data_IF_153895665931
#
_entry.id   IF_153895665931
#
_cell.length_a   1.000
_cell.length_b   1.000
_cell.length_c   1.000
_cell.angle_alpha   90.00
_cell.angle_beta   90.00
_cell.angle_gamma   90.00
#
_symmetry.space_group_name_H-M   'P 1'
#
loop_
_entity.id
_entity.type
_entity.pdbx_description
1 polymer ?
#
# COMPACT_ATOMS: atom_id res chain seq x y z
N UNK A 1 21.75 2.92 0.34
CA UNK A 1 22.09 4.42 0.16
C UNK A 1 22.83 5.04 1.41
N UNK A 2 23.07 4.35 2.66
CA UNK A 2 24.29 5.09 3.75
C UNK A 2 25.45 4.08 3.56
N UNK A 3 25.87 2.92 2.53
CA UNK A 3 26.89 2.27 2.52
C UNK A 3 28.07 2.68 2.98
N UNK A 4 28.58 4.08 2.66
CA UNK A 4 29.76 4.60 2.70
C UNK A 4 30.45 5.10 4.39
N UNK A 5 29.23 5.54 5.25
CA UNK A 5 28.72 5.70 6.46
C UNK A 5 29.79 4.90 7.80
N UNK A 6 30.22 5.32 8.54
CA UNK A 6 30.18 4.04 9.76
C UNK A 6 28.78 3.48 10.45
N UNK A 7 28.72 2.40 11.03
CA UNK A 7 27.40 1.51 10.78
C UNK A 7 26.23 2.36 11.62
N UNK A 8 27.12 2.97 12.97
CA UNK A 8 26.09 3.77 13.88
C UNK A 8 25.07 5.39 13.03
N UNK A 9 26.70 5.97 12.33
CA UNK A 9 25.41 6.92 11.31
C UNK A 9 24.76 6.14 10.38
N UNK A 10 25.28 5.37 9.65
CA UNK A 10 24.45 4.93 8.76
C UNK A 10 23.31 4.20 9.06
N UNK A 11 23.18 3.35 10.41
CA UNK A 11 21.97 3.07 11.18
C UNK A 11 20.76 4.48 12.06
N UNK A 12 21.51 5.06 12.39
CA UNK A 12 21.00 6.77 12.03
C UNK A 12 20.31 7.44 11.42
N UNK A 13 21.00 7.23 10.49
CA UNK A 13 20.45 8.05 8.93
C UNK A 13 19.38 7.64 8.20
N UNK A 14 19.64 5.80 8.46
CA UNK A 14 18.38 5.32 7.68
C UNK A 14 17.22 5.10 8.80
N UNK A 15 17.19 5.17 10.24
CA UNK A 15 16.28 4.71 11.15
C UNK A 15 15.47 6.15 10.76
N UNK A 16 16.03 7.60 10.35
CA UNK A 16 15.45 9.13 10.67
C UNK A 16 14.86 9.48 9.15
N UNK A 17 15.25 8.41 8.25
CA UNK A 17 15.04 8.43 6.81
C UNK A 17 13.81 7.76 7.03
N UNK A 18 13.00 6.52 7.66
CA UNK A 18 12.08 5.55 7.66
C UNK A 18 10.97 6.38 8.65
N UNK A 19 11.62 7.40 9.83
CA UNK A 19 10.91 8.21 10.20
C UNK A 19 10.33 9.08 9.88
N UNK A 20 11.00 9.94 9.04
CA UNK A 20 9.95 11.01 8.20
C UNK A 20 9.50 10.70 6.96
N UNK A 21 9.67 9.51 6.39
CA UNK A 21 8.43 8.82 5.22
C UNK A 21 7.08 8.03 5.87
N UNK A 22 6.76 7.61 7.07
CA UNK A 22 5.74 7.59 7.57
C UNK A 22 4.86 8.83 7.42
N UNK A 23 5.45 10.10 8.17
CA UNK A 23 4.29 10.94 8.24
C UNK A 23 4.48 12.23 6.81
N UNK A 24 5.12 11.51 5.74
CA UNK A 24 5.70 12.33 4.47
C UNK A 24 4.41 11.03 3.78
N UNK A 25 3.96 9.13 4.14
CA UNK A 25 3.14 8.95 3.47
C UNK A 25 1.70 8.81 3.77
N UNK A 26 1.66 9.81 4.89
CA UNK A 26 0.07 10.11 5.56
C UNK A 26 0.22 11.81 4.80
N UNK A 27 0.92 12.51 4.85
CA UNK A 27 0.47 13.32 4.36
C UNK A 27 0.08 13.52 2.49
N UNK A 28 1.15 12.58 2.22
CA UNK A 28 0.32 11.76 0.53
C UNK A 28 -0.40 11.31 0.73
N UNK A 29 -0.77 10.02 1.53
CA UNK A 29 -2.30 9.80 1.63
C UNK A 29 -3.69 10.72 1.89
N UNK A 30 -3.29 12.21 2.55
CA UNK A 30 -4.53 13.15 2.81
C UNK A 30 -4.45 13.60 1.62
N UNK A 31 -3.78 14.53 0.55
CA UNK A 31 -3.87 14.46 -0.41
C UNK A 31 -4.23 14.12 -1.67
N UNK A 32 -3.94 12.76 -1.61
CA UNK A 32 -4.49 11.87 -2.50
C UNK A 32 -5.79 11.63 -2.06
N UNK A 33 -6.23 11.18 -1.33
CA UNK A 33 -7.34 11.33 -0.99
C UNK A 33 -8.73 13.46 -1.33
N UNK A 34 -7.87 13.63 -1.65
CA UNK A 34 -8.11 15.09 -1.37
C UNK A 34 -8.95 15.77 -0.31
N UNK A 35 -8.91 15.38 0.82
CA UNK A 35 -9.14 15.18 1.93
C UNK A 35 -8.85 16.71 2.73
N UNK A 36 -9.63 17.41 3.46
CA UNK A 36 -9.31 18.86 4.27
C UNK A 36 -9.17 18.47 5.59
N UNK A 37 -8.98 17.49 6.40
CA UNK A 37 -8.86 17.16 7.61
C UNK A 37 -8.86 18.82 8.48
N UNK A 38 -9.54 18.54 9.63
CA UNK A 38 -9.37 19.64 10.93
C UNK A 38 -7.54 19.30 11.12
N UNK A 39 -6.91 20.25 11.76
CA UNK A 39 -5.57 20.55 11.80
C UNK A 39 -5.24 19.36 13.23
N UNK A 40 -6.18 19.41 13.85
CA UNK A 40 -6.00 18.16 15.47
C UNK A 40 -6.44 16.91 14.77
N UNK A 41 -7.10 16.50 13.38
CA UNK A 41 -7.13 15.16 13.14
C UNK A 41 -5.99 14.93 12.22
N UNK A 42 -5.55 16.02 11.53
CA UNK A 42 -3.88 15.96 10.96
C UNK A 42 -2.73 15.54 11.78
N UNK A 43 -2.41 16.36 12.53
CA UNK A 43 -1.86 15.94 13.58
C UNK A 43 -2.15 14.78 14.24
N UNK A 44 -3.21 13.93 15.09
CA UNK A 44 -3.27 12.68 15.00
C UNK A 44 -2.82 11.79 13.80
N UNK A 45 -3.14 11.81 12.67
CA UNK A 45 -3.03 11.13 11.57
C UNK A 45 -1.59 10.77 11.75
N UNK A 46 -0.65 12.23 11.72
CA UNK A 46 0.76 12.07 11.72
C UNK A 46 1.31 11.49 12.91
N UNK A 47 0.86 11.45 14.00
CA UNK A 47 1.43 10.76 15.51
C UNK A 47 1.17 9.13 14.93
N UNK A 48 -0.27 8.97 14.71
CA UNK A 48 -1.06 7.87 14.43
C UNK A 48 0.49 6.92 13.41
N UNK A 49 0.52 7.63 12.37
CA UNK A 49 1.74 6.85 11.23
C UNK A 49 2.86 6.87 11.63
N UNK A 50 2.89 7.10 12.91
CA UNK A 50 4.38 6.90 13.41
C UNK A 50 4.30 5.73 14.91
N UNK A 51 3.17 6.28 15.67
CA UNK A 51 3.07 5.21 16.52
C UNK A 51 2.26 4.22 16.74
N UNK A 52 1.76 3.93 15.43
CA UNK A 52 1.70 2.30 15.25
C UNK A 52 2.24 1.26 15.49
N UNK A 53 1.54 0.43 15.55
CA UNK A 53 2.69 -1.14 15.47
C UNK A 53 3.41 -1.45 14.07
N UNK A 54 2.89 -1.15 13.56
CA UNK A 54 3.37 -1.87 12.29
C UNK A 54 4.46 -1.00 11.72
N UNK A 55 4.63 0.48 12.07
CA UNK A 55 5.60 1.73 11.59
C UNK A 55 6.37 1.36 12.55
N UNK A 56 6.24 1.52 13.91
CA UNK A 56 7.50 1.18 15.13
C UNK A 56 7.91 -0.04 14.98
N UNK A 57 7.75 -1.05 14.31
CA UNK A 57 8.32 -2.46 14.06
C UNK A 57 9.20 -2.57 13.19
N UNK A 58 8.47 -1.83 12.08
CA UNK A 58 9.54 -1.54 10.78
C UNK A 58 10.47 -0.64 10.85
N UNK A 59 10.46 0.64 11.64
CA UNK A 59 11.42 1.28 11.98
C UNK A 59 12.82 0.64 13.06
N UNK A 60 12.16 -0.19 13.73
CA UNK A 60 12.93 -1.15 14.57
C UNK A 60 14.05 -1.74 14.07
N UNK A 61 13.24 -2.71 13.25
CA UNK A 61 14.07 -3.49 11.71
C UNK A 61 14.42 -2.76 10.66
N UNK A 62 14.48 -2.07 10.84
CA UNK A 62 15.13 -0.98 9.45
C UNK A 62 14.61 -1.23 7.82
N UNK A 63 12.97 -1.57 8.13
CA UNK A 63 11.72 -2.24 7.31
C UNK A 63 11.72 -0.69 5.86
N UNK A 64 12.78 -1.54 4.54
CA UNK A 64 12.37 -1.26 3.55
C UNK A 64 10.72 -0.43 3.24
N UNK A 65 9.85 -1.45 3.02
CA UNK A 65 8.71 -1.38 3.02
C UNK A 65 8.30 0.00 3.53
N UNK A 66 8.64 0.87 4.82
CA UNK A 66 7.98 2.05 5.11
C UNK A 66 8.80 3.09 3.77
N UNK A 67 10.36 2.92 3.53
CA UNK A 67 10.45 4.39 1.76
C UNK A 67 9.86 3.78 0.63
N UNK A 68 9.22 2.70 0.90
CA UNK A 68 8.26 2.18 -0.64
C UNK A 68 6.88 2.73 -0.14
N UNK A 69 6.02 2.85 1.02
CA UNK A 69 5.12 3.13 0.80
C UNK A 69 4.75 4.79 0.75
N UNK A 70 6.02 5.47 1.14
CA UNK A 70 5.96 6.95 0.43
C UNK A 70 6.65 6.81 -1.13
N UNK A 71 7.01 6.17 -1.30
CA UNK A 71 7.39 6.63 -2.86
C UNK A 71 6.07 6.12 -3.52
N UNK A 72 4.90 4.69 -3.31
CA UNK A 72 4.21 4.50 -3.97
C UNK A 72 3.01 5.44 -3.73
N UNK A 73 2.86 6.36 -2.70
CA UNK A 73 1.88 7.26 -2.06
C UNK A 73 2.56 8.38 -3.15
N UNK A 74 3.64 8.56 -3.09
CA UNK A 74 4.37 9.90 -3.93
C UNK A 74 3.45 9.42 -5.29
N UNK A 75 4.11 8.09 -6.12
CA UNK A 75 3.55 7.93 -7.25
C UNK A 75 2.41 8.59 -7.80
N UNK A 76 1.39 7.92 -7.02
CA UNK A 76 0.15 7.87 -7.02
C UNK A 76 -0.28 9.62 -6.82
N UNK A 77 0.50 10.29 -6.24
CA UNK A 77 -0.16 11.48 -5.91
C UNK A 77 0.58 11.98 -7.18
N UNK A 78 1.15 11.65 -7.85
CA UNK A 78 2.29 12.39 -8.99
C UNK A 78 1.25 11.80 -10.17
N UNK A 79 0.68 11.02 -10.64
CA UNK A 79 -0.26 10.57 -11.40
C UNK A 79 -1.53 11.55 -11.25
N UNK A 80 -1.98 11.63 -9.81
CA UNK A 80 -3.54 12.51 -9.90
C UNK A 80 -2.91 14.07 -10.00
N UNK A 81 -1.82 14.65 -10.15
CA UNK A 81 -1.28 16.16 -10.71
C UNK A 81 -0.79 15.82 -11.95
N UNK A 82 -0.98 14.54 -12.92
CA UNK A 82 -0.34 14.45 -13.87
C UNK A 82 0.95 14.92 -14.39
N UNK A 83 1.81 14.67 -12.90
CA UNK A 83 3.17 14.53 -13.24
C UNK A 83 3.54 12.95 -13.76
N UNK A 84 3.15 12.88 -14.87
CA UNK A 84 3.71 11.94 -15.16
C UNK A 84 5.24 11.30 -15.16
N UNK A 85 6.00 12.05 -15.28
CA UNK A 85 7.74 11.74 -15.25
C UNK A 85 8.08 11.61 -14.45
N UNK A 86 7.52 12.10 -12.83
CA UNK A 86 7.90 11.99 -11.12
C UNK A 86 6.99 10.92 -10.71
N UNK A 87 5.45 10.59 -11.47
CA UNK A 87 5.33 8.96 -11.24
C UNK A 87 5.78 7.91 -11.48
N UNK A 88 6.31 7.93 -12.97
CA UNK A 88 7.19 6.73 -13.39
C UNK A 88 8.03 6.41 -12.77
N UNK A 89 9.21 7.54 -12.70
CA UNK A 89 10.19 7.60 -11.56
C UNK A 89 9.79 6.80 -10.37
N UNK A 90 8.69 7.25 -9.20
CA UNK A 90 8.67 7.01 -7.85
C UNK A 90 8.63 5.71 -8.33
N UNK A 91 7.50 5.48 -9.27
CA UNK A 91 7.11 3.60 -8.95
C UNK A 91 8.26 2.60 -9.56
N UNK A 92 9.18 3.06 -10.02
CA UNK A 92 10.55 2.56 -10.74
C UNK A 92 11.32 2.26 -9.45
N UNK A 93 11.19 3.60 -8.82
CA UNK A 93 12.06 3.40 -7.54
C UNK A 93 11.33 1.94 -6.42
N UNK A 94 10.30 2.29 -6.68
CA UNK A 94 9.70 0.99 -5.63
C UNK A 94 9.55 -0.14 -5.78
N UNK A 95 10.03 -0.59 -7.15
CA UNK A 95 10.42 -1.98 -7.50
C UNK A 95 11.38 -2.68 -6.87
N UNK A 96 12.43 -1.61 -5.88
CA UNK A 96 13.58 -2.59 -5.12
C UNK A 96 13.00 -3.23 -4.18
N UNK A 97 11.79 -3.37 -3.99
CA UNK A 97 11.17 -4.42 -3.34
C UNK A 97 9.67 -5.32 -4.53
N UNK A 98 9.34 -5.76 -5.04
CA UNK A 98 8.48 -6.01 -5.82
C UNK A 98 7.67 -6.93 -5.57
N UNK A 99 7.73 -7.23 -4.62
CA UNK A 99 6.68 -7.66 -4.03
C UNK A 99 5.33 -7.10 -3.66
N UNK A 100 5.72 -5.73 -3.13
CA UNK A 100 4.57 -4.70 -2.69
C UNK A 100 4.21 -4.19 -4.04
N UNK A 101 4.49 -3.84 -5.05
CA UNK A 101 4.18 -3.45 -5.96
C UNK A 101 3.81 -4.31 -7.50
N UNK A 102 3.99 -5.90 -7.38
CA UNK A 102 3.86 -6.81 -8.13
C UNK A 102 2.31 -6.62 -8.70
N UNK A 103 1.04 -6.22 -8.18
CA UNK A 103 -0.26 -5.74 -8.45
C UNK A 103 0.12 -4.33 -9.08
N UNK A 104 0.44 -3.92 -7.95
CA UNK A 104 -0.07 -2.22 -8.34
C UNK A 104 0.61 -1.68 -10.06
N UNK A 105 2.05 -2.55 -10.63
CA UNK A 105 2.74 -1.92 -11.44
C UNK A 105 1.74 -2.43 -12.66
N UNK A 106 1.09 -3.89 -13.02
CA UNK A 106 0.58 -3.82 -14.07
C UNK A 106 -0.92 -3.19 -13.88
N UNK A 107 -1.47 -3.11 -13.16
CA UNK A 107 -2.75 -2.18 -12.62
C UNK A 107 -2.53 -1.07 -13.24
N UNK A 108 -1.01 -0.04 -12.64
CA UNK A 108 -0.91 1.28 -13.26
C UNK A 108 -0.53 1.29 -15.00
N UNK A 109 0.21 0.15 -15.77
CA UNK A 109 0.58 0.09 -16.88
C UNK A 109 -0.49 -0.24 -17.93
N UNK A 110 -1.40 -0.96 -17.53
CA UNK A 110 -2.95 -1.18 -18.40
C UNK A 110 -3.55 -0.06 -17.75
N UNK A 111 -3.88 0.68 -17.14
CA UNK A 111 -3.99 2.01 -16.79
C UNK A 111 -3.73 2.87 -17.41
N UNK A 112 -2.68 3.37 -17.32
CA UNK A 112 -1.69 4.30 -18.14
C UNK A 112 -2.13 4.20 -19.44
N UNK A 113 -1.72 2.65 -20.26
CA UNK A 113 -2.12 2.51 -21.46
C UNK A 113 -3.22 3.15 -21.84
N UNK A 114 -4.39 2.80 -21.67
CA UNK A 114 -5.85 3.04 -21.50
C UNK A 114 -6.51 4.36 -21.84
N UNK A 115 -5.42 5.23 -20.54
CA UNK A 115 -5.39 6.57 -20.03
C UNK A 115 -4.50 7.34 -21.37
N UNK A 116 -3.73 6.63 -22.32
CA UNK A 116 -3.38 7.65 -23.19
C UNK A 116 -1.82 8.06 -22.26
N UNK A 117 -1.18 7.63 -21.47
CA UNK A 117 -0.07 8.56 -20.45
C UNK A 117 0.92 7.51 -20.78
N UNK A 118 1.61 7.73 -22.07
CA UNK A 118 2.39 6.88 -22.64
C UNK A 118 4.10 7.30 -21.71
N UNK A 119 3.95 8.88 -21.46
CA UNK A 119 5.14 9.27 -20.64
C UNK A 119 5.35 8.70 -19.20
N UNK A 120 4.02 8.34 -18.29
CA UNK A 120 4.42 7.67 -17.33
C UNK A 120 5.16 6.20 -17.61
N UNK A 121 4.61 5.50 -18.60
CA UNK A 121 5.41 4.14 -19.10
C UNK A 121 6.58 4.09 -19.48
N UNK A 122 6.76 5.55 -20.30
CA UNK A 122 8.05 5.74 -20.61
C UNK A 122 8.90 5.98 -19.57
N UNK A 123 8.63 7.23 -18.65
CA UNK A 123 9.74 6.97 -17.32
C UNK A 123 9.54 6.27 -16.13
N UNK A 124 8.50 4.96 -16.62
CA UNK A 124 8.76 3.81 -15.19
C UNK A 124 9.87 2.80 -15.84
N UNK A 125 9.72 2.50 -17.06
CA UNK A 125 10.58 1.83 -17.77
C UNK A 125 11.68 1.83 -17.95
N UNK A 126 12.03 3.52 -18.35
CA UNK A 126 13.24 3.92 -18.34
C UNK A 126 14.06 4.03 -16.90
N UNK A 127 13.11 4.42 -15.78
CA UNK A 127 13.85 4.41 -14.71
C UNK A 127 14.61 3.04 -14.58
N UNK A 128 13.57 2.12 -14.67
CA UNK A 128 13.89 0.48 -14.61
C UNK A 128 15.39 0.07 -15.10
N UNK A 129 15.03 0.64 -16.28
CA UNK A 129 16.37 -0.07 -17.16
C UNK A 129 17.26 0.89 -16.67
N UNK A 130 17.47 2.13 -16.29
CA UNK A 130 19.04 2.65 -15.50
C UNK A 130 19.07 1.61 -14.33
N UNK A 131 17.74 1.45 -13.63
CA UNK A 131 18.36 0.84 -12.18
C UNK A 131 19.01 -0.78 -12.65
N UNK A 132 18.41 -1.37 -13.32
CA UNK A 132 18.60 -2.76 -13.86
C UNK A 132 19.77 -2.57 -14.60
N UNK A 133 20.13 -1.59 -15.37
CA UNK A 133 21.51 -1.24 -15.90
C UNK A 133 22.90 -1.16 -15.65
N UNK A 134 22.28 -0.14 -14.62
CA UNK A 134 23.50 0.12 -13.22
C UNK A 134 24.23 -1.20 -12.45
N UNK A 135 23.06 -2.03 -12.15
CA UNK A 135 23.13 -3.17 -11.19
C UNK A 135 23.62 -4.08 -11.96
N UNK A 136 23.30 -4.48 -13.13
CA UNK A 136 24.31 -5.57 -14.16
C UNK A 136 25.68 -4.72 -14.39
N UNK A 137 26.10 -3.41 -14.46
CA UNK A 137 27.29 -2.71 -14.59
C UNK A 137 28.17 -2.85 -13.31
N UNK A 138 27.65 -3.39 -12.25
CA UNK A 138 28.03 -3.35 -10.91
C UNK A 138 28.34 -4.91 -10.61
N UNK A 139 27.57 -5.46 -11.25
CA UNK A 139 27.61 -6.75 -10.57
C UNK A 139 26.97 -7.49 -11.97
N UNK A 140 27.54 -7.79 -12.79
CA UNK A 140 27.08 -8.50 -13.87
C UNK A 140 26.01 -9.62 -13.92
N UNK A 141 26.46 -10.40 -12.96
CA UNK A 141 25.95 -12.00 -12.71
C UNK A 141 25.08 -12.15 -11.42
N UNK A 142 24.49 -10.67 -11.25
CA UNK A 142 23.59 -11.13 -10.36
C UNK A 142 22.06 -11.58 -10.64
N UNK A 143 21.45 -11.36 -12.29
CA UNK A 143 20.70 -12.26 -12.25
C UNK A 143 20.75 -13.49 -12.13
N UNK A 144 21.81 -14.50 -12.83
CA UNK A 144 22.01 -15.97 -12.43
C UNK A 144 22.25 -16.08 -11.69
N UNK A 145 22.95 -15.46 -10.19
CA UNK A 145 23.00 -16.06 -8.83
C UNK A 145 22.02 -15.46 -8.11
N UNK A 146 21.07 -14.52 -8.39
CA UNK A 146 19.62 -14.86 -8.01
C UNK A 146 18.94 -16.05 -8.17
N UNK A 147 18.64 -16.06 -9.76
CA UNK A 147 17.75 -17.68 -10.27
C UNK A 147 18.71 -18.68 -9.57
N UNK A 148 19.72 -18.52 -9.12
CA UNK A 148 20.35 -19.98 -8.47
C UNK A 148 19.71 -19.83 -7.44
N UNK A 149 19.79 -18.67 -6.38
CA UNK A 149 19.11 -18.59 -4.98
C UNK A 149 17.65 -19.19 -5.07
N UNK A 150 16.99 -18.72 -5.80
CA UNK A 150 15.68 -19.25 -6.29
C UNK A 150 15.76 -20.42 -6.11
N UNK A 151 16.23 -21.24 -7.14
CA UNK A 151 16.21 -22.67 -7.83
C UNK A 151 16.51 -23.21 -6.14
N UNK A 152 18.18 -23.27 -6.06
CA UNK A 152 18.71 -23.85 -4.50
C UNK A 152 18.19 -23.58 -3.17
N UNK A 153 17.29 -22.65 -3.08
CA UNK A 153 16.71 -22.45 -1.68
C UNK A 153 15.06 -23.07 -1.66
N UNK A 154 14.79 -23.78 -1.57
CA UNK A 154 13.07 -24.54 -1.57
C UNK A 154 12.72 -24.10 -0.16
N UNK A 155 13.29 -23.95 1.00
CA UNK A 155 12.67 -24.01 2.64
C UNK A 155 12.86 -23.05 3.36
N UNK A 156 13.59 -21.68 3.00
CA UNK A 156 13.33 -20.18 3.94
C UNK A 156 12.45 -19.33 4.39
N UNK A 157 11.30 -20.36 3.88
CA UNK A 157 9.77 -19.20 4.23
C UNK A 157 8.73 -19.93 4.89
N UNK A 158 8.50 -19.89 5.97
CA UNK A 158 7.67 -20.48 6.88
C UNK A 158 6.26 -19.56 7.19
N UNK A 159 6.20 -18.46 6.23
CA UNK A 159 5.12 -17.33 6.65
C UNK A 159 4.30 -17.57 4.84
N UNK A 160 3.25 -18.31 4.98
CA UNK A 160 2.42 -18.08 3.84
C UNK A 160 1.69 -16.51 3.58
N UNK A 161 0.77 -16.26 2.76
CA UNK A 161 0.00 -15.23 2.54
C UNK A 161 -0.94 -14.90 3.73
N UNK A 162 -1.40 -13.71 4.20
CA UNK A 162 -2.56 -14.08 5.15
C UNK A 162 -3.65 -14.69 4.85
N UNK A 163 -4.04 -14.76 3.81
CA UNK A 163 -5.05 -15.92 3.13
C UNK A 163 -4.76 -17.42 3.84
N UNK A 164 -3.67 -17.69 3.58
CA UNK A 164 -3.14 -18.61 4.33
C UNK A 164 -3.82 -19.08 5.38
N UNK A 165 -3.46 -18.15 6.28
CA UNK A 165 -3.98 -17.95 7.84
C UNK A 165 -5.09 -18.74 7.98
N UNK A 166 -6.16 -18.61 6.94
CA UNK A 166 -7.52 -18.75 7.05
C UNK A 166 -7.70 -20.05 6.65
N UNK A 167 -7.17 -20.11 5.71
CA UNK A 167 -7.01 -21.87 5.21
C UNK A 167 -6.07 -22.88 6.74
N UNK A 168 -5.49 -22.25 7.14
CA UNK A 168 -4.90 -23.01 7.96
C UNK A 168 -5.71 -23.41 9.48
N UNK A 169 -7.15 -22.86 9.56
CA UNK A 169 -8.12 -22.73 10.21
C UNK A 169 -8.72 -23.85 10.06
N UNK A 170 -8.41 -25.18 8.84
CA UNK A 170 -9.13 -25.97 8.70
C UNK A 170 -8.63 -27.29 8.49
N UNK A 171 -8.83 -28.09 9.50
CA UNK A 171 -8.14 -29.63 9.63
C UNK A 171 -7.56 -30.19 8.41
N UNK A 172 -8.33 -29.99 7.65
CA UNK A 172 -8.54 -31.13 5.76
C UNK A 172 -9.03 -29.86 5.04
N UNK A 173 -8.20 -29.74 4.06
CA UNK A 173 -8.68 -28.84 2.93
C UNK A 173 -8.52 -27.19 2.53
N UNK A 174 -7.57 -26.94 3.97
CA UNK A 174 -7.16 -25.45 4.05
C UNK A 174 -6.09 -25.06 2.90
N UNK A 175 -5.55 -25.42 1.79
CA UNK A 175 -5.00 -25.24 0.72
C UNK A 175 -6.26 -25.09 -0.48
N UNK A 176 -7.07 -25.34 -0.44
CA UNK A 176 -8.23 -25.53 -1.28
C UNK A 176 -8.59 -24.22 -1.01
N UNK A 177 -9.01 -24.11 0.35
CA UNK A 177 -9.65 -22.57 0.75
C UNK A 177 -8.35 -21.48 0.19
N UNK A 178 -7.02 -22.17 0.71
CA UNK A 178 -6.37 -20.61 0.45
C UNK A 178 -6.31 -20.10 -0.89
N UNK A 179 -6.23 -21.33 -1.88
CA UNK A 179 -6.20 -21.05 -3.69
C UNK A 179 -7.33 -20.29 -4.16
N UNK A 180 -8.85 -20.92 -3.75
CA UNK A 180 -10.13 -20.37 -3.79
C UNK A 180 -9.98 -18.95 -3.50
N UNK A 181 -9.85 -18.96 -2.26
CA UNK A 181 -9.89 -17.42 -1.36
C UNK A 181 -8.62 -16.22 -2.53
N UNK A 182 -8.06 -16.72 -2.68
CA UNK A 182 -6.69 -16.08 -3.81
C UNK A 182 -7.05 -15.79 -4.89
N UNK A 183 -7.67 -17.01 -5.82
CA UNK A 183 -8.32 -16.93 -7.38
C UNK A 183 -9.53 -16.03 -7.09
N UNK A 184 -10.35 -16.01 -6.31
CA UNK A 184 -11.63 -14.66 -5.73
C UNK A 184 -11.31 -13.34 -5.74
N UNK A 185 -10.05 -13.52 -4.97
CA UNK A 185 -9.54 -11.84 -4.67
C UNK A 185 -8.98 -11.18 -6.09
N UNK A 186 -8.49 -12.06 -6.62
CA UNK A 186 -7.59 -11.84 -7.66
C UNK A 186 -8.39 -11.53 -9.36
N UNK A 187 -9.62 -12.65 -9.00
CA UNK A 187 -10.48 -12.19 -10.34
C UNK A 187 -11.42 -10.97 -10.14
N UNK A 188 -11.84 -10.51 -9.14
CA UNK A 188 -12.07 -9.73 -8.64
C UNK A 188 -11.85 -8.30 -8.35
N UNK A 189 -10.14 -7.92 -8.65
CA UNK A 189 -9.12 -7.24 -8.80
C UNK A 189 -9.02 -7.12 -10.24
N UNK A 190 -9.34 -7.95 -11.43
CA UNK A 190 -9.08 -8.06 -12.77
C UNK A 190 -10.67 -7.60 -13.08
N UNK A 191 -11.44 -7.28 -12.45
CA UNK A 191 -12.93 -6.59 -13.10
C UNK A 191 -12.97 -5.04 -12.13
N UNK A 192 -12.43 -5.14 -11.12
CA UNK A 192 -11.92 -3.60 -10.88
C UNK A 192 -11.03 -2.64 -11.64
N UNK A 193 -10.17 -3.60 -12.27
CA UNK A 193 -9.27 -2.93 -13.19
C UNK A 193 -9.71 -2.78 -14.35
N UNK A 194 -10.31 -3.25 -14.91
CA UNK A 194 -11.21 -3.54 -16.16
C UNK A 194 -12.05 -2.61 -15.88
N UNK A 195 -12.74 -1.80 -15.00
CA UNK A 195 -13.83 -0.79 -15.11
C UNK A 195 -12.98 0.72 -14.28
N UNK A 196 -11.74 0.39 -14.01
CA UNK A 196 -10.95 1.75 -14.15
C UNK A 196 -9.94 2.14 -14.80
N UNK A 197 -9.97 1.23 -15.44
CA UNK A 197 -9.16 1.38 -16.83
C UNK A 197 -9.05 2.52 -17.86
N UNK A 198 -8.40 3.45 -17.31
CA UNK A 198 -8.65 4.69 -18.74
C UNK A 198 -9.21 6.14 -17.41
N UNK A 199 -9.88 5.40 -16.71
CA UNK A 199 -10.89 6.45 -16.18
C UNK A 199 -9.57 7.31 -14.32
N UNK A 200 -9.66 8.52 -14.66
CA UNK A 200 -9.47 9.63 -13.88
C UNK A 200 -10.01 9.44 -12.07
N UNK A 201 -9.28 10.24 -11.20
CA UNK A 201 -9.44 10.93 -10.30
C UNK A 201 -9.89 9.76 -9.34
N UNK A 202 -11.25 9.58 -8.49
CA UNK A 202 -11.43 9.09 -7.78
C UNK A 202 -11.38 7.92 -7.54
N UNK A 203 -12.15 7.29 -8.75
CA UNK A 203 -12.01 5.62 -9.34
C UNK A 203 -10.67 4.88 -10.03
N UNK A 204 -9.92 5.49 -10.11
CA UNK A 204 -8.35 5.32 -10.20
C UNK A 204 -7.57 4.75 -9.11
N UNK A 205 -8.21 6.08 -8.06
CA UNK A 205 -7.32 6.32 -6.29
C UNK A 205 -8.08 4.95 -5.86
N UNK A 206 -9.37 4.54 -5.35
CA UNK A 206 -9.97 3.50 -5.26
C UNK A 206 -9.55 2.26 -5.72
N UNK A 207 -9.63 1.91 -6.97
CA UNK A 207 -8.69 0.82 -7.41
C UNK A 207 -7.29 0.38 -7.10
N UNK A 208 -6.75 1.68 -6.96
CA UNK A 208 -5.13 1.72 -6.69
C UNK A 208 -4.80 1.41 -5.16
N UNK A 209 -6.48 2.22 -4.37
CA UNK A 209 -5.71 1.23 -2.93
C UNK A 209 -6.11 0.00 -2.80
N UNK A 210 -7.47 -0.86 -3.95
CA UNK A 210 -7.81 -1.83 -3.64
C UNK A 210 -6.49 -3.03 -3.80
N UNK A 211 -5.81 -2.36 -4.94
CA UNK A 211 -4.69 -3.23 -5.59
C UNK A 211 -3.60 -3.36 -4.65
N UNK A 212 -3.42 -2.50 -3.51
CA UNK A 212 -2.58 -2.45 -2.38
C UNK A 212 -3.28 -3.59 -1.28
N UNK A 213 -4.68 -3.63 -1.04
CA UNK A 213 -5.06 -4.29 -0.05
C UNK A 213 -5.06 -5.57 -0.58
N UNK A 214 -5.34 -5.84 -1.78
CA UNK A 214 -5.70 -7.31 -2.07
C UNK A 214 -3.96 -7.86 -2.21
N UNK A 215 -3.19 -6.90 -2.86
CA UNK A 215 -1.44 -7.49 -3.07
C UNK A 215 -1.16 -7.82 -1.79
N UNK A 216 -1.51 -6.82 -0.26
CA UNK A 216 -1.13 -7.41 0.85
C UNK A 216 -1.72 -8.65 1.50
N UNK A 217 -3.04 -9.38 1.00
CA UNK A 217 -3.90 -10.25 1.23
C UNK A 217 -3.06 -11.76 0.74
N UNK A 218 -2.67 -11.42 -0.79
CA UNK A 218 -2.84 -12.53 -1.47
C UNK A 218 -1.19 -12.97 -1.71
N UNK A 219 -0.27 -12.29 -1.49
CA UNK A 219 0.93 -12.12 -1.79
C UNK A 219 1.89 -12.81 -0.75
N UNK A 220 2.57 -14.54 -1.22
CA UNK A 220 3.21 -14.44 -0.24
C UNK A 220 4.58 -14.05 0.45
N UNK A 221 5.31 -14.67 1.18
CA UNK A 221 6.46 -13.42 2.17
C UNK A 221 6.04 -12.16 2.38
N UNK A 222 4.84 -11.90 2.90
CA UNK A 222 4.27 -10.05 3.61
C UNK A 222 4.73 -10.61 4.66
N UNK A 223 5.05 -9.32 5.38
CA UNK A 223 5.32 -8.91 7.00
C UNK A 223 4.80 -8.17 6.67
N UNK A 224 4.08 -7.64 8.37
CA UNK A 224 3.27 -6.88 9.04
C UNK A 224 3.87 -5.66 8.97
N UNK A 225 5.25 -5.52 8.86
CA UNK A 225 5.39 -4.03 8.83
C UNK A 225 5.29 -3.40 7.03
N UNK A 226 5.10 -4.64 5.96
CA UNK A 226 3.72 -3.53 4.86
C UNK A 226 2.95 -3.02 4.84
N UNK A 227 2.15 -3.53 5.85
CA UNK A 227 0.87 -2.55 6.60
C UNK A 227 1.19 -1.09 6.42
N UNK A 228 1.91 -0.43 6.20
CA UNK A 228 2.08 0.53 6.17
C UNK A 228 1.80 1.59 5.13
N UNK A 229 1.40 0.50 3.71
CA UNK A 229 1.27 0.86 2.56
C UNK A 229 -0.40 1.10 2.02
N UNK A 230 -0.95 0.67 3.63
CA UNK A 230 -2.53 0.67 3.13
C UNK A 230 -3.09 2.26 4.35
N UNK A 231 -2.40 2.92 4.43
CA UNK A 231 -2.15 4.33 4.89
C UNK A 231 -3.42 5.13 4.04
N UNK A 232 -2.76 5.13 2.78
CA UNK A 232 -4.15 5.71 1.53
C UNK A 232 -5.34 4.83 1.49
N UNK A 233 -5.52 3.57 1.03
CA UNK A 233 -6.74 3.06 1.31
C UNK A 233 -7.71 3.70 3.31
N UNK A 234 -7.15 3.62 4.03
CA UNK A 234 -7.43 4.03 5.13
C UNK A 234 -8.32 5.45 5.13
N UNK A 235 -7.38 6.69 4.89
CA UNK A 235 -7.48 7.54 4.49
C UNK A 235 -8.75 8.20 3.41
N UNK A 236 -8.34 7.36 2.38
CA UNK A 236 -9.92 7.26 1.30
C UNK A 236 -11.03 6.78 2.01
N UNK A 237 -11.09 5.98 2.52
CA UNK A 237 -12.02 5.66 3.51
C UNK A 237 -13.11 6.43 4.53
N UNK A 238 -11.61 6.62 5.28
CA UNK A 238 -12.47 8.04 6.53
C UNK A 238 -12.93 9.07 5.61
N UNK A 239 -12.05 9.85 4.65
CA UNK A 239 -12.44 10.86 3.82
C UNK A 239 -14.04 10.60 3.35
N UNK A 240 -14.34 9.55 2.57
CA UNK A 240 -15.47 9.12 2.09
C UNK A 240 -16.65 8.98 3.76
N UNK A 241 -16.43 8.61 4.59
CA UNK A 241 -17.54 7.97 5.53
C UNK A 241 -17.51 9.66 6.23
N UNK A 242 -17.18 10.59 6.35
CA UNK A 242 -16.80 12.18 6.93
C UNK A 242 -17.63 12.90 6.06
N UNK A 243 -17.54 12.59 4.71
CA UNK A 243 -18.24 13.37 3.63
C UNK A 243 -19.80 13.30 3.62
N UNK A 244 -19.97 11.56 3.49
CA UNK A 244 -21.25 11.15 3.88
C UNK A 244 -22.34 11.32 5.00
N UNK A 245 -21.81 11.01 5.91
CA UNK A 245 -22.03 11.00 7.61
C UNK A 245 -21.31 12.19 8.29
N UNK A 246 -20.45 13.97 7.82
CA UNK A 246 -20.57 14.40 8.95
C UNK A 246 -19.47 14.06 9.69
N UNK A 247 -20.47 14.44 10.87
CA UNK A 247 -20.10 14.37 12.40
C UNK A 247 -20.34 12.87 12.88
N UNK A 248 -21.00 11.90 12.07
CA UNK A 248 -20.98 10.63 12.88
C UNK A 248 -19.69 9.74 11.24
N UNK A 249 -19.38 10.08 10.74
CA UNK A 249 -18.44 9.38 9.74
C UNK A 249 -17.17 10.12 10.49
N UNK A 250 -16.90 11.10 11.14
CA UNK A 250 -15.77 11.66 11.82
C UNK A 250 -15.86 10.70 12.80
N UNK A 251 -16.16 10.37 13.64
CA UNK A 251 -16.71 9.97 14.90
C UNK A 251 -16.17 8.38 14.81
N UNK A 252 -16.74 7.96 13.25
CA UNK A 252 -16.23 6.59 12.88
C UNK A 252 -14.88 6.45 12.86
N UNK A 253 -14.67 7.41 12.11
CA UNK A 253 -12.53 7.51 11.30
C UNK A 253 -12.33 7.76 12.54
N UNK A 254 -12.56 8.31 13.33
CA UNK A 254 -11.45 8.39 14.82
C UNK A 254 -11.43 7.33 15.49
N UNK A 255 -12.68 6.68 15.90
CA UNK A 255 -12.69 5.31 16.63
C UNK A 255 -11.66 3.97 15.86
N UNK A 256 -12.09 4.42 14.37
CA UNK A 256 -11.27 2.92 13.48
C UNK A 256 -9.80 3.63 13.72
N UNK A 257 -9.31 4.62 13.76
CA UNK A 257 -8.10 5.22 14.04
C UNK A 257 -7.81 4.55 15.16
N UNK A 258 -8.54 4.77 16.18
CA UNK A 258 -7.94 4.53 17.63
C UNK A 258 -7.55 2.91 17.53
N UNK A 259 -8.55 2.35 17.27
CA UNK A 259 -8.40 0.75 17.06
C UNK A 259 -7.38 0.25 16.30
N UNK A 260 -7.08 0.66 14.78
CA UNK A 260 -5.74 0.68 14.25
C UNK A 260 -4.51 0.76 14.88
N UNK A 261 -4.49 1.57 15.71
CA UNK A 261 -3.78 2.75 16.92
C UNK A 261 -3.73 1.28 18.05
N UNK A 262 -4.11 1.39 18.73
CA UNK A 262 -4.23 0.38 19.72
C UNK A 262 -4.23 -1.75 19.74
N UNK A 263 -5.01 -1.60 18.74
CA UNK A 263 -5.58 -2.92 18.42
C UNK A 263 -4.39 -4.15 18.23
N UNK A 264 -3.89 -3.43 17.02
CA UNK A 264 -2.13 -4.78 16.89
C UNK A 264 -1.29 -4.11 17.98
N UNK A 265 -1.01 -3.26 18.05
CA UNK A 265 -0.14 -3.57 20.05
C UNK A 265 -0.99 -4.52 20.67
N UNK A 266 -2.09 -4.23 21.23
CA UNK A 266 -3.02 -5.09 22.23
C UNK A 266 -3.12 -6.68 21.98
N UNK A 267 -3.23 -7.01 20.72
CA UNK A 267 -3.05 -8.64 19.79
C UNK A 267 -1.73 -8.60 20.21
N UNK A 268 -0.73 -8.01 19.61
CA UNK A 268 0.73 -8.38 19.19
C UNK A 268 1.74 -8.86 20.78
N UNK A 269 1.08 -8.07 21.97
CA UNK A 269 1.38 -8.45 23.69
C UNK A 269 0.65 -9.59 24.07
N UNK A 270 -0.65 -10.05 23.54
CA UNK A 270 -1.51 -11.46 23.86
C UNK A 270 -0.80 -11.95 23.30
N UNK A 271 -0.11 -11.96 21.75
CA UNK A 271 -0.02 -13.37 21.48
C UNK A 271 1.59 -13.33 21.05
N UNK A 272 2.55 -12.36 21.39
CA UNK A 272 3.76 -13.27 21.20
C UNK A 272 3.97 -13.63 21.67
N UNK A 273 5.37 -15.38 21.51
CA UNK A 273 5.77 -15.61 22.21
C UNK A 273 7.18 -16.02 21.98
N UNK A 274 8.00 -15.77 22.56
CA UNK A 274 9.60 -15.00 22.58
C UNK A 274 10.07 -13.84 22.23
N UNK A 275 10.47 -14.07 20.27
CA UNK A 275 10.79 -13.37 19.13
C UNK A 275 10.13 -13.39 18.44
N UNK A 276 9.73 -13.87 18.41
CA UNK A 276 8.37 -14.78 17.35
C UNK A 276 7.39 -13.65 17.42
N UNK A 277 6.33 -13.45 16.27
CA UNK A 277 5.28 -12.87 16.35
C UNK A 277 4.26 -13.81 15.75
N UNK A 278 3.20 -13.48 16.54
CA UNK A 278 1.87 -14.59 15.95
C UNK A 278 1.70 -14.45 14.43
N UNK A 279 1.23 -15.68 13.80
CA UNK A 279 0.44 -15.25 12.47
C UNK A 279 -0.70 -14.86 12.15
N UNK A 280 -1.59 -14.41 13.51
CA UNK A 280 -2.72 -13.76 13.43
C UNK A 280 -2.56 -12.54 13.34
N UNK A 281 -1.60 -12.09 13.61
CA UNK A 281 -1.41 -10.02 13.57
C UNK A 281 -1.51 -10.16 11.60
N UNK A 282 -1.19 -10.96 11.25
CA UNK A 282 -1.42 -10.84 9.42
C UNK A 282 -2.66 -9.95 9.47
N UNK A 283 -3.82 -10.90 10.00
CA UNK A 283 -5.56 -10.73 9.62
C UNK A 283 -5.74 -9.22 9.59
N UNK A 284 -5.89 -8.60 11.06
CA UNK A 284 -6.92 -7.53 11.36
C UNK A 284 -6.66 -6.48 10.23
N UNK A 285 -5.30 -5.66 10.23
CA UNK A 285 -5.34 -4.59 9.15
C UNK A 285 -5.73 -4.74 7.82
N UNK A 286 -5.14 -5.36 7.13
CA UNK A 286 -5.52 -5.96 5.68
C UNK A 286 -7.17 -6.26 5.26
N UNK A 287 -7.56 -6.69 6.57
CA UNK A 287 -9.02 -7.27 6.31
C UNK A 287 -9.63 -5.86 6.52
N UNK A 288 -9.85 -5.25 7.97
CA UNK A 288 -10.23 -4.22 7.75
C UNK A 288 -9.97 -2.85 7.07
N UNK A 289 -9.01 -2.31 6.08
CA UNK A 289 -8.93 -2.00 4.59
C UNK A 289 -9.89 -2.12 3.62
N UNK A 290 -9.71 -3.67 3.74
CA UNK A 290 -10.44 -4.30 2.54
C UNK A 290 -11.80 -4.04 2.52
N UNK A 291 -12.60 -4.02 4.14
CA UNK A 291 -13.76 -3.72 4.78
C UNK A 291 -14.02 -2.91 4.37
N UNK A 292 -13.38 -1.64 4.65
CA UNK A 292 -13.48 -0.29 4.75
C UNK A 292 -13.52 0.06 3.19
N UNK A 293 -13.13 0.21 2.15
CA UNK A 293 -12.58 0.14 0.86
C UNK A 293 -13.81 -0.72 -0.15
N UNK A 294 -14.45 -1.86 0.55
CA UNK A 294 -15.71 -2.22 -0.04
C UNK A 294 -16.95 -1.53 0.49
N UNK A 295 -16.88 -0.97 1.55
CA UNK A 295 -17.76 -0.13 2.21
C UNK A 295 -17.71 1.09 1.11
N UNK A 296 -17.29 1.81 0.92
CA UNK A 296 -17.19 3.04 0.34
C UNK A 296 -17.52 2.98 -1.36
N UNK A 297 -17.09 1.83 -1.61
CA UNK A 297 -17.11 1.28 -2.76
C UNK A 297 -18.27 2.05 -4.31
N UNK A 298 -19.14 2.40 -3.50
CA UNK A 298 -20.59 2.37 -4.40
C UNK A 298 -20.36 3.40 -4.37
N UNK A 299 -19.94 4.53 -3.19
CA UNK A 299 -19.75 6.22 -2.96
C UNK A 299 -19.27 6.94 -3.82
N UNK A 300 -17.74 6.19 -4.63
CA UNK A 300 -16.55 6.98 -4.97
C UNK A 300 -17.91 6.73 -6.72
N UNK A 301 -18.28 5.19 -7.38
CA UNK A 301 -18.54 5.39 -8.58
C UNK A 301 -19.77 6.73 -8.56
N UNK A 302 -21.25 6.28 -7.51
CA UNK A 302 -21.92 7.46 -7.76
C UNK A 302 -21.52 9.01 -7.85
N UNK A 303 -20.33 9.13 -7.13
CA UNK A 303 -19.79 10.81 -7.11
C UNK A 303 -19.35 11.08 -8.89
N UNK A 304 -19.21 9.65 -9.85
CA UNK A 304 -19.08 10.33 -11.39
C UNK A 304 -19.86 10.45 -11.85
N UNK A 305 -21.44 10.60 -11.49
CA UNK A 305 -22.91 10.66 -12.41
C UNK A 305 -23.46 11.84 -12.01
N UNK A 306 -22.81 12.53 -10.80
CA UNK A 306 -23.89 13.11 -10.43
C UNK A 306 -22.97 14.76 -11.10
N UNK A 307 -23.91 15.77 -12.31
CA UNK A 307 -23.46 16.64 -12.61
C UNK A 307 -23.00 17.73 -11.49
N UNK A 308 -22.37 18.31 -11.02
CA UNK A 308 -21.89 19.22 -10.43
C UNK A 308 -23.08 20.34 -10.77
N UNK A 309 -23.98 20.65 -10.40
CA UNK A 309 -25.05 21.61 -10.50
C UNK A 309 -23.84 22.70 -11.48
N UNK A 310 -24.22 22.50 -12.48
CA UNK A 310 -24.14 24.41 -13.13
C UNK A 310 -25.41 25.16 -12.90
N UNK A 311 -25.45 25.40 -11.65
CA UNK A 311 -26.64 26.17 -11.14
C UNK A 311 -26.33 27.75 -11.88
N UNK A 312 -27.29 28.20 -13.26
CA UNK A 312 -26.43 29.60 -13.28
C UNK A 312 -26.66 30.68 -12.31
N UNK A 313 -25.94 31.34 -11.80
CA UNK A 313 -26.18 32.47 -11.70
C UNK A 313 -27.14 33.64 -12.49
N UNK A 314 -28.30 33.08 -12.17
CA UNK A 314 -28.84 34.34 -13.00
C UNK A 314 -29.51 35.03 -12.15
N UNK A 315 -29.29 36.55 -12.83
CA UNK A 315 -29.68 38.03 -12.09
C UNK A 315 -28.71 38.74 -11.38
#
# INVERSE_FOLDING_TARGET
PFGLLPYPLARAAWMTLLEIALPATALLSIRLARWRPRMWQTAVLLLFSVAWYHAVRGVIVGQFAILEAALIAGALRAVDRKADLAAGVLLGLSIAKPQMVVLLIPFVLIWAWRARRGRLILSLLGTVAVLVGGALWLQPDWPLRWLQQVVTYPEYTRTGSPVSILGGLLPRGGEYLTWGLTGILLIYLLFEWARAAGREGLVFQWAAAMTLVITNLVVIRTATTHFVVLLPAFVLAFHAWEERWRSAGRLLSNVCLAALLLGPWALFLATVEGNIESPVMYLPVPLAAWVALLWVRWWVEYRTKLPVDEAPISA
#
